data_IF_367485947753
#
_entry.id   IF_367485947753
#
_cell.length_a   1.000
_cell.length_b   1.000
_cell.length_c   1.000
_cell.angle_alpha   90.00
_cell.angle_beta   90.00
_cell.angle_gamma   90.00
#
_symmetry.space_group_name_H-M   'P 1'
#
loop_
_entity.id
_entity.type
_entity.pdbx_description
1 polymer ?
#
# COMPACT_ATOMS: atom_id res chain seq x y z
N UNK A 1 11.97 -45.22 -31.07
CA UNK A 1 12.04 -45.00 -29.69
C UNK A 1 13.53 -43.76 -28.99
N UNK A 2 13.38 -42.91 -28.63
CA UNK A 2 15.05 -42.16 -28.38
C UNK A 2 14.70 -40.72 -28.93
N UNK A 3 14.22 -39.68 -28.52
CA UNK A 3 14.33 -38.50 -28.62
C UNK A 3 15.55 -37.70 -28.26
N UNK A 4 16.55 -37.16 -28.87
CA UNK A 4 18.04 -36.77 -28.63
C UNK A 4 17.74 -35.57 -28.95
N UNK A 5 18.11 -34.34 -27.44
CA UNK A 5 18.01 -32.73 -27.58
C UNK A 5 18.91 -32.43 -28.54
N UNK A 6 18.93 -31.14 -29.11
CA UNK A 6 20.41 -30.73 -29.72
C UNK A 6 21.18 -29.93 -28.52
N UNK A 7 22.31 -29.86 -28.60
CA UNK A 7 22.99 -28.98 -27.36
C UNK A 7 23.17 -28.22 -27.84
N UNK A 8 23.52 -26.96 -27.11
CA UNK A 8 24.05 -25.76 -27.06
C UNK A 8 25.45 -25.90 -27.65
N UNK A 9 26.10 -25.61 -28.72
CA UNK A 9 27.63 -25.04 -29.19
C UNK A 9 27.59 -23.88 -29.93
N UNK A 10 28.19 -22.61 -29.50
CA UNK A 10 28.89 -21.76 -30.77
C UNK A 10 28.19 -20.87 -31.32
N UNK A 11 27.87 -19.39 -30.77
CA UNK A 11 28.33 -18.57 -31.41
C UNK A 11 29.28 -17.91 -30.96
N UNK A 12 30.42 -17.76 -31.23
CA UNK A 12 31.36 -16.98 -31.03
C UNK A 12 31.97 -16.65 -32.67
N UNK A 13 32.24 -15.19 -32.59
CA UNK A 13 32.97 -15.24 -33.87
C UNK A 13 32.11 -14.48 -35.42
N UNK A 14 31.60 -13.47 -35.73
CA UNK A 14 32.00 -12.67 -36.57
C UNK A 14 31.01 -11.53 -36.44
N UNK A 15 31.61 -10.07 -35.85
CA UNK A 15 31.22 -8.99 -36.53
C UNK A 15 32.42 -8.29 -36.79
N UNK A 16 32.75 -7.92 -38.25
CA UNK A 16 33.32 -7.23 -38.86
C UNK A 16 33.26 -5.58 -38.22
N UNK A 17 34.90 -5.10 -37.96
CA UNK A 17 35.08 -3.79 -38.05
C UNK A 17 34.19 -2.83 -39.16
N UNK A 18 33.33 -1.99 -38.62
CA UNK A 18 33.11 -0.66 -39.40
C UNK A 18 32.51 0.32 -38.31
N UNK A 19 33.82 1.10 -37.83
CA UNK A 19 33.42 2.20 -37.38
C UNK A 19 33.06 3.49 -37.78
N UNK A 20 31.69 3.57 -37.23
CA UNK A 20 31.87 5.63 -37.93
C UNK A 20 30.46 5.62 -36.50
N UNK A 21 30.66 6.76 -36.15
CA UNK A 21 29.42 7.35 -35.24
C UNK A 21 29.30 7.19 -33.75
N UNK A 22 30.14 7.98 -32.90
CA UNK A 22 30.16 8.34 -31.99
C UNK A 22 29.07 8.24 -30.98
N UNK A 23 28.84 7.05 -30.61
CA UNK A 23 27.70 6.97 -29.72
C UNK A 23 28.47 6.30 -28.10
N UNK A 24 28.85 6.93 -26.94
CA UNK A 24 29.21 6.46 -25.95
C UNK A 24 28.40 5.57 -25.50
N UNK A 25 28.70 4.03 -25.78
CA UNK A 25 27.76 2.98 -25.24
C UNK A 25 27.53 3.16 -23.74
N UNK A 26 26.28 3.48 -23.48
CA UNK A 26 26.15 3.17 -21.81
C UNK A 26 26.83 1.83 -21.46
N UNK A 27 27.52 2.24 -20.08
CA UNK A 27 27.80 1.01 -18.97
C UNK A 27 26.70 -0.29 -19.33
N UNK A 28 26.86 -1.54 -19.29
CA UNK A 28 25.97 -2.76 -19.90
C UNK A 28 25.52 -2.30 -17.90
N UNK A 29 23.89 -2.70 -18.43
CA UNK A 29 23.22 -2.34 -17.29
C UNK A 29 23.27 -3.57 -16.29
N UNK A 30 23.72 -3.57 -15.02
CA UNK A 30 23.73 -4.52 -14.33
C UNK A 30 22.61 -5.27 -14.01
N UNK A 31 22.57 -6.80 -14.45
CA UNK A 31 21.42 -7.70 -14.44
C UNK A 31 21.04 -8.12 -12.88
N UNK A 32 19.63 -7.06 -12.72
CA UNK A 32 18.92 -7.12 -11.70
C UNK A 32 18.30 -9.06 -11.86
N UNK A 33 18.90 -9.64 -11.02
CA UNK A 33 17.93 -10.58 -10.82
C UNK A 33 16.54 -10.60 -10.19
N UNK A 34 16.47 -9.74 -9.69
CA UNK A 34 14.97 -9.39 -8.99
C UNK A 34 14.32 -9.07 -9.95
N UNK A 35 14.43 -8.17 -10.59
CA UNK A 35 13.71 -7.60 -12.12
C UNK A 35 13.50 -8.77 -13.45
N UNK A 36 14.38 -9.73 -13.58
CA UNK A 36 14.78 -11.06 -14.53
C UNK A 36 13.77 -12.17 -13.95
N UNK A 37 13.56 -12.39 -12.79
CA UNK A 37 13.25 -13.56 -12.12
C UNK A 37 11.88 -13.76 -12.18
N UNK A 38 11.31 -12.13 -11.96
CA UNK A 38 9.78 -11.71 -11.18
C UNK A 38 8.60 -11.79 -12.09
N UNK A 39 9.14 -10.85 -13.26
CA UNK A 39 7.89 -9.97 -13.90
C UNK A 39 7.74 -10.82 -15.97
N UNK A 40 7.10 -11.75 -15.63
CA UNK A 40 6.36 -11.66 -17.32
C UNK A 40 4.90 -11.01 -17.83
N UNK A 41 5.45 -10.23 -18.61
CA UNK A 41 4.06 -8.72 -18.95
C UNK A 41 3.67 -9.34 -19.78
N UNK A 42 2.28 -10.09 -19.65
CA UNK A 42 1.06 -10.68 -20.04
C UNK A 42 0.00 -10.54 -19.67
N UNK A 43 -0.41 -9.34 -18.84
CA UNK A 43 -1.24 -9.22 -18.15
C UNK A 43 -2.62 -8.30 -19.03
N UNK A 44 -3.92 -8.52 -19.02
CA UNK A 44 -4.85 -7.39 -19.78
C UNK A 44 -5.39 -5.84 -18.60
N UNK A 45 -6.04 -5.68 -19.35
CA UNK A 45 -6.42 -4.73 -18.62
C UNK A 45 -8.04 -4.90 -17.30
N UNK A 46 -8.75 -6.00 -17.99
CA UNK A 46 -8.84 -6.56 -16.53
C UNK A 46 -8.67 -7.33 -15.88
N UNK A 47 -7.39 -8.24 -16.04
CA UNK A 47 -6.54 -8.60 -15.04
C UNK A 47 -6.20 -7.51 -14.24
N UNK A 48 -5.51 -6.47 -14.56
CA UNK A 48 -5.27 -5.32 -13.91
C UNK A 48 -5.95 -4.74 -12.80
N UNK A 49 -7.13 -4.46 -12.95
CA UNK A 49 -8.44 -4.16 -12.64
C UNK A 49 -8.88 -4.90 -11.52
N UNK A 50 -8.66 -6.40 -11.56
CA UNK A 50 -9.03 -7.36 -10.61
C UNK A 50 -7.82 -6.99 -9.68
N UNK A 51 -6.54 -7.30 -9.73
CA UNK A 51 -5.36 -7.37 -9.12
C UNK A 51 -5.12 -6.14 -8.46
N UNK A 52 -5.87 -4.79 -9.05
CA UNK A 52 -5.84 -3.61 -8.11
C UNK A 52 -6.51 -3.21 -7.30
N UNK A 53 -8.73 -3.72 -7.61
CA UNK A 53 -9.47 -4.46 -6.63
C UNK A 53 -9.26 -5.01 -5.69
N UNK A 54 -8.45 -6.38 -6.02
CA UNK A 54 -8.32 -7.16 -4.78
C UNK A 54 -7.08 -6.87 -3.59
N UNK A 55 -6.42 -6.32 -4.21
CA UNK A 55 -4.90 -6.06 -3.35
C UNK A 55 -5.54 -4.67 -2.58
N UNK A 56 -6.41 -3.38 -3.11
CA UNK A 56 -6.93 -2.35 -2.08
C UNK A 56 -7.92 -2.40 -1.52
N UNK A 57 -8.72 -3.98 -2.06
CA UNK A 57 -10.08 -3.96 -1.17
C UNK A 57 -9.52 -5.35 0.24
N UNK A 58 -8.78 -4.78 1.21
CA UNK A 58 -8.19 -5.43 2.46
C UNK A 58 -9.13 -5.17 3.63
N UNK A 59 -8.91 -6.03 4.74
CA UNK A 59 -9.35 -6.45 5.35
C UNK A 59 -9.25 -4.90 6.84
N UNK A 60 -8.95 -3.51 6.00
CA UNK A 60 -8.85 -2.24 6.28
C UNK A 60 -10.02 -1.57 6.27
N UNK A 61 -10.49 -2.39 5.52
CA UNK A 61 -12.11 -1.59 5.48
C UNK A 61 -12.87 -2.06 6.47
N UNK A 62 -12.69 -3.21 7.35
CA UNK A 62 -13.00 -3.48 8.18
C UNK A 62 -13.12 -2.61 9.67
N UNK A 63 -12.42 -1.65 9.73
CA UNK A 63 -12.13 -0.29 10.69
C UNK A 63 -12.81 0.92 10.28
N UNK A 64 -13.67 1.05 9.12
CA UNK A 64 -14.20 2.07 8.18
C UNK A 64 -15.21 2.65 9.86
N UNK A 65 -16.20 1.59 9.92
CA UNK A 65 -17.05 2.06 11.43
C UNK A 65 -16.37 3.15 12.51
N UNK A 66 -15.49 2.28 12.73
CA UNK A 66 -14.41 2.76 14.05
C UNK A 66 -13.90 4.18 13.30
N UNK A 67 -13.28 4.53 12.17
CA UNK A 67 -12.61 5.96 11.73
C UNK A 67 -13.86 6.65 12.05
N UNK A 68 -14.89 6.53 11.61
CA UNK A 68 -16.43 7.38 11.86
C UNK A 68 -16.74 7.61 13.04
N UNK A 69 -16.29 6.60 14.00
CA UNK A 69 -16.89 6.95 15.47
C UNK A 69 -15.78 7.95 16.00
N UNK A 70 -14.85 8.15 14.92
CA UNK A 70 -13.76 9.33 15.91
C UNK A 70 -13.73 10.83 15.04
N UNK A 71 -14.67 10.29 13.88
CA UNK A 71 -14.81 12.16 13.19
C UNK A 71 -16.18 12.76 12.99
N UNK A 72 -17.34 11.18 13.53
CA UNK A 72 -18.42 11.76 13.45
C UNK A 72 -18.98 11.59 12.07
N UNK A 73 -20.31 11.26 11.58
CA UNK A 73 -21.09 10.73 10.37
C UNK A 73 -20.32 11.78 9.16
N UNK A 74 -20.44 13.53 9.33
CA UNK A 74 -20.35 14.43 8.23
C UNK A 74 -18.91 14.52 8.13
N UNK A 75 -17.79 14.21 8.84
CA UNK A 75 -16.10 14.55 9.42
C UNK A 75 -15.74 13.04 8.07
N UNK A 76 -16.40 11.66 8.21
CA UNK A 76 -15.67 10.48 8.24
C UNK A 76 -16.30 10.59 6.78
N UNK A 77 -17.27 11.09 6.45
CA UNK A 77 -17.99 10.99 4.79
C UNK A 77 -16.95 11.66 3.73
N UNK A 78 -17.02 13.08 4.54
CA UNK A 78 -16.01 14.00 3.95
C UNK A 78 -14.26 13.33 3.39
N UNK A 79 -14.14 12.69 4.83
CA UNK A 79 -12.36 12.33 4.42
C UNK A 79 -12.36 10.91 3.72
N UNK A 80 -13.66 9.98 3.73
CA UNK A 80 -13.35 9.08 2.79
C UNK A 80 -13.45 9.14 0.82
N UNK A 81 -14.76 10.72 0.81
CA UNK A 81 -14.02 10.94 -0.51
C UNK A 81 -13.61 11.66 -0.87
N UNK A 82 -12.70 12.47 -0.10
CA UNK A 82 -11.27 13.42 -0.26
C UNK A 82 -10.21 11.87 -0.35
N UNK A 83 -10.29 11.31 0.66
CA UNK A 83 -9.22 10.55 0.24
C UNK A 83 -9.31 9.53 -0.64
N UNK A 84 -10.64 9.01 -1.39
CA UNK A 84 -10.75 8.33 -2.44
C UNK A 84 -10.46 9.31 -3.70
N UNK A 85 -10.76 10.51 -3.77
CA UNK A 85 -10.71 11.75 -4.91
C UNK A 85 -8.99 11.71 -5.18
N UNK A 86 -8.54 12.00 -3.82
CA UNK A 86 -6.92 12.31 -3.78
C UNK A 86 -5.99 11.03 -4.28
N UNK A 87 -5.97 9.72 -3.61
CA UNK A 87 -6.15 8.57 -3.52
C UNK A 87 -5.90 8.41 -5.50
N UNK A 88 -7.16 8.45 -6.04
CA UNK A 88 -7.55 8.31 -7.45
C UNK A 88 -6.49 9.13 -8.32
N UNK A 89 -6.37 10.13 -8.17
CA UNK A 89 -5.68 11.27 -8.98
C UNK A 89 -4.13 10.91 -8.60
N UNK A 90 -3.53 10.86 -7.36
CA UNK A 90 -2.46 10.33 -7.14
C UNK A 90 -1.73 8.76 -8.35
N UNK A 91 -2.80 8.27 -8.04
CA UNK A 91 -2.49 6.69 -9.12
C UNK A 91 -2.46 7.24 -10.45
N UNK A 92 -3.32 7.96 -11.11
CA UNK A 92 -3.08 8.00 -12.64
C UNK A 92 -1.96 9.13 -12.59
N UNK A 93 -1.31 9.96 -11.75
CA UNK A 93 -0.24 10.93 -11.57
C UNK A 93 0.72 9.96 -12.13
N UNK A 94 0.86 8.99 -10.75
CA UNK A 94 2.27 7.71 -10.64
C UNK A 94 2.26 7.03 -12.18
N UNK A 95 1.04 6.74 -12.53
CA UNK A 95 1.30 6.22 -13.63
C UNK A 95 2.03 6.26 -15.15
N UNK A 96 1.50 7.82 -15.12
CA UNK A 96 2.00 8.71 -16.18
C UNK A 96 3.20 8.89 -16.27
N UNK A 97 4.01 8.74 -14.71
CA UNK A 97 5.24 9.21 -14.21
C UNK A 97 6.00 7.81 -15.08
N UNK A 98 5.64 6.37 -14.51
CA UNK A 98 6.18 5.38 -15.21
C UNK A 98 5.76 4.96 -16.64
N UNK A 99 5.20 5.42 -16.99
CA UNK A 99 4.67 5.36 -18.76
C UNK A 99 5.70 6.64 -19.91
N UNK A 100 6.19 7.64 -18.78
CA UNK A 100 7.43 8.09 -19.13
C UNK A 100 8.88 7.87 -19.26
N UNK A 101 9.13 7.22 -18.19
CA UNK A 101 10.68 6.73 -17.84
C UNK A 101 10.70 5.87 -18.73
N UNK A 102 9.43 4.70 -18.88
CA UNK A 102 9.58 3.44 -19.74
C UNK A 102 10.27 3.67 -21.49
N UNK A 103 9.24 4.87 -21.74
CA UNK A 103 9.67 5.61 -23.16
C UNK A 103 10.98 5.84 -22.97
N UNK A 104 11.98 6.19 -22.00
CA UNK A 104 13.20 6.51 -22.16
C UNK A 104 14.12 5.27 -21.90
N UNK A 105 13.77 4.49 -21.45
CA UNK A 105 14.23 2.90 -21.11
C UNK A 105 14.97 2.75 -20.19
N UNK A 106 14.47 3.41 -18.82
CA UNK A 106 14.77 3.26 -17.71
C UNK A 106 13.80 2.95 -16.61
N UNK A 107 14.09 1.89 -15.83
CA UNK A 107 12.82 1.02 -15.30
C UNK A 107 13.97 1.70 -13.96
N UNK A 108 13.23 2.20 -12.66
CA UNK A 108 13.92 3.18 -11.66
C UNK A 108 12.87 2.08 -10.45
N UNK A 109 13.23 2.15 -9.51
CA UNK A 109 13.33 1.16 -8.11
C UNK A 109 13.00 1.82 -6.77
N UNK A 110 13.29 2.54 -6.23
CA UNK A 110 13.27 2.67 -4.41
C UNK A 110 13.39 4.46 -4.20
N UNK A 111 13.85 4.54 -3.14
CA UNK A 111 12.71 5.96 -2.40
C UNK A 111 13.62 6.55 -1.42
N UNK A 112 14.94 5.86 -0.90
CA UNK A 112 14.88 6.00 1.25
C UNK A 112 16.23 7.01 1.44
N UNK A 113 16.89 8.07 0.63
CA UNK A 113 18.33 8.74 0.74
C UNK A 113 17.98 10.29 1.48
N UNK A 114 16.69 11.13 1.14
CA UNK A 114 16.65 12.33 0.99
C UNK A 114 15.50 13.00 2.13
N UNK A 115 15.11 12.10 2.80
CA UNK A 115 14.42 12.48 4.17
C UNK A 115 15.12 12.73 5.49
N UNK A 116 16.18 13.31 5.63
CA UNK A 116 17.00 13.17 7.12
C UNK A 116 17.33 14.65 7.77
N UNK A 117 16.91 16.03 6.70
CA UNK A 117 17.67 16.97 7.43
C UNK A 117 16.48 18.12 7.89
N UNK A 118 15.10 18.19 7.65
CA UNK A 118 14.79 19.45 7.49
C UNK A 118 13.18 18.99 8.34
N UNK A 119 12.80 18.83 9.64
CA UNK A 119 12.99 19.86 10.34
C UNK A 119 11.20 20.54 10.37
N UNK A 120 10.16 20.55 11.46
CA UNK A 120 9.35 21.34 12.23
C UNK A 120 8.10 21.82 11.93
N UNK A 121 7.70 22.10 12.63
CA UNK A 121 5.76 22.50 13.37
C UNK A 121 5.48 23.90 13.86
N UNK A 122 4.27 24.52 13.53
CA UNK A 122 3.19 24.86 14.35
C UNK A 122 1.46 25.15 13.93
N UNK A 123 0.42 25.85 14.13
CA UNK A 123 -0.01 25.76 15.38
C UNK A 123 -1.19 26.41 15.80
N UNK A 124 -2.77 25.78 15.42
CA UNK A 124 -4.12 26.49 16.14
C UNK A 124 -5.39 27.29 15.44
N UNK A 125 -6.55 26.71 15.37
CA UNK A 125 -8.00 27.44 15.87
C UNK A 125 -9.25 26.58 16.07
N UNK A 126 -10.18 26.68 16.46
CA UNK A 126 -11.37 26.70 17.44
C UNK A 126 -13.05 25.77 17.01
N UNK A 127 -13.87 25.44 17.63
CA UNK A 127 -14.47 24.37 17.68
C UNK A 127 -16.13 24.34 17.55
N UNK A 128 -17.42 23.38 17.60
CA UNK A 128 -18.71 22.69 17.92
C UNK A 128 -18.81 21.27 17.69
N UNK A 129 -19.89 20.68 18.39
CA UNK A 129 -20.03 19.32 18.91
C UNK A 129 -21.34 18.61 18.42
N UNK A 130 -20.25 17.23 18.60
CA UNK A 130 -21.59 15.71 18.43
C UNK A 130 -20.57 14.34 19.22
N UNK A 131 -20.89 14.30 20.51
CA UNK A 131 -20.13 13.40 21.72
C UNK A 131 -18.97 12.04 21.48
N UNK A 132 -17.94 12.54 21.07
CA UNK A 132 -16.44 11.28 21.64
C UNK A 132 -16.52 11.41 22.80
N UNK A 133 -16.29 9.93 23.42
CA UNK A 133 -15.51 9.85 24.66
C UNK A 133 -14.38 10.78 24.88
N UNK A 134 -13.74 11.10 25.97
CA UNK A 134 -12.10 11.47 25.61
C UNK A 134 -12.03 12.66 26.38
N UNK A 135 -10.63 13.12 26.63
CA UNK A 135 -10.07 14.17 27.19
C UNK A 135 -9.75 15.53 25.65
N UNK A 136 -10.01 16.42 25.82
CA UNK A 136 -10.00 16.85 24.78
C UNK A 136 -8.43 17.08 23.84
N UNK A 137 -7.17 16.36 24.14
CA UNK A 137 -5.96 16.06 23.69
C UNK A 137 -6.06 14.31 23.14
N UNK A 138 -7.30 13.70 23.64
CA UNK A 138 -7.77 12.26 23.32
C UNK A 138 -8.47 12.41 21.70
N UNK A 139 -9.31 13.76 22.00
CA UNK A 139 -9.88 13.31 20.95
C UNK A 139 -9.16 14.19 19.43
N UNK A 140 -8.79 15.15 19.50
CA UNK A 140 -7.77 15.76 18.70
C UNK A 140 -6.94 14.80 17.86
N UNK A 141 -6.39 13.97 18.64
CA UNK A 141 -5.62 12.35 18.21
C UNK A 141 -6.34 11.78 17.96
N UNK A 142 -7.31 11.22 18.36
CA UNK A 142 -8.86 10.83 17.31
C UNK A 142 -9.06 10.98 15.80
N UNK A 143 -8.88 11.96 15.93
CA UNK A 143 -8.88 12.80 14.34
C UNK A 143 -8.09 12.41 13.35
N UNK A 144 -6.89 12.54 13.87
CA UNK A 144 -5.68 12.45 12.72
C UNK A 144 -5.47 10.59 12.75
N UNK A 145 -6.04 9.86 13.93
CA UNK A 145 -5.96 8.24 14.03
C UNK A 145 -6.98 8.03 13.31
N UNK A 146 -8.01 8.59 13.04
CA UNK A 146 -9.20 8.05 11.64
C UNK A 146 -8.86 8.45 10.22
N UNK A 147 -8.43 9.60 10.37
CA UNK A 147 -7.50 10.05 8.67
C UNK A 147 -6.56 9.21 8.37
N UNK A 148 -6.02 8.46 8.96
CA UNK A 148 -4.71 7.46 8.85
C UNK A 148 -5.65 6.17 8.42
N UNK A 149 -6.35 5.60 9.36
CA UNK A 149 -7.10 4.77 9.02
C UNK A 149 -7.84 5.06 7.82
N UNK A 150 -8.54 6.00 7.79
CA UNK A 150 -8.80 5.84 6.23
C UNK A 150 -7.79 5.49 5.06
N UNK A 151 -6.75 6.54 4.79
CA UNK A 151 -5.96 6.81 3.99
C UNK A 151 -5.20 5.12 4.08
N UNK A 152 -5.32 4.39 5.18
CA UNK A 152 -4.95 2.67 4.83
C UNK A 152 -5.61 2.15 4.12
N UNK A 153 -6.84 2.09 3.98
CA UNK A 153 -8.13 1.61 3.48
C UNK A 153 -7.68 1.59 1.63
N UNK A 154 -7.55 2.91 1.51
CA UNK A 154 -7.03 3.21 0.24
C UNK A 154 -5.88 3.00 -0.33
N UNK A 155 -4.93 2.69 0.17
CA UNK A 155 -3.54 2.22 0.55
C UNK A 155 -3.04 1.03 -0.96
N UNK A 156 -2.53 1.70 -2.03
CA UNK A 156 -1.49 0.65 -3.01
C UNK A 156 -0.18 0.69 -3.01
N UNK A 157 0.82 0.02 -1.96
CA UNK A 157 1.93 0.31 -2.47
C UNK A 157 2.99 -0.63 -3.53
N UNK A 158 1.94 -1.16 -4.22
CA UNK A 158 2.41 -2.27 -5.13
C UNK A 158 1.95 -1.73 -6.38
N UNK A 159 1.08 -0.47 -6.94
CA UNK A 159 0.70 0.05 -8.12
C UNK A 159 1.81 -0.17 -9.22
N UNK A 160 3.29 0.20 -9.11
CA UNK A 160 4.13 0.39 -10.18
C UNK A 160 4.29 -1.68 -10.35
N UNK A 161 4.33 -2.71 -9.82
CA UNK A 161 4.20 -3.97 -9.72
C UNK A 161 3.32 -4.53 -10.46
N UNK A 162 1.65 -4.20 -9.97
CA UNK A 162 0.92 -4.36 -10.75
C UNK A 162 0.92 -3.58 -12.62
N UNK A 163 1.39 -2.95 -12.36
CA UNK A 163 1.43 -1.95 -13.34
C UNK A 163 2.40 -2.32 -14.78
N UNK A 164 3.62 -3.05 -14.13
CA UNK A 164 4.76 -3.91 -14.91
C UNK A 164 4.52 -5.55 -15.25
N UNK A 165 2.47 -5.44 -14.77
CA UNK A 165 2.52 -6.80 -15.29
C UNK A 165 1.50 -6.77 -16.68
N UNK A 166 1.27 -5.31 -16.69
CA UNK A 166 0.84 -5.07 -17.85
C UNK A 166 1.45 -5.50 -19.04
N UNK A 167 1.03 -6.28 -20.26
CA UNK A 167 1.25 -6.35 -22.19
C UNK A 167 1.23 -4.41 -22.39
N UNK A 168 2.85 -4.45 -23.27
CA UNK A 168 2.32 -2.94 -24.22
C UNK A 168 1.80 -3.10 -25.25
N UNK A 169 1.16 -1.85 -25.51
CA UNK A 169 1.26 -0.60 -24.93
C UNK A 169 0.73 -0.69 -23.77
N UNK A 170 0.85 -0.18 -22.62
CA UNK A 170 0.45 0.20 -21.20
C UNK A 170 -0.98 1.26 -21.51
N UNK A 171 -0.81 2.36 -21.77
CA UNK A 171 -1.14 3.40 -22.28
C UNK A 171 -2.81 3.22 -22.40
N UNK A 172 -3.51 3.52 -21.29
CA UNK A 172 -5.21 3.85 -20.94
C UNK A 172 -5.34 2.23 -20.82
N UNK A 173 -4.81 1.15 -20.67
CA UNK A 173 -5.13 0.24 -19.52
C UNK A 173 -5.05 -0.02 -18.15
N UNK A 174 -4.02 0.91 -17.90
CA UNK A 174 -3.94 1.26 -16.14
C UNK A 174 -5.14 2.14 -15.83
N UNK A 175 -5.64 2.93 -16.68
CA UNK A 175 -6.63 3.86 -15.88
C UNK A 175 -7.57 3.16 -16.07
N UNK A 176 -8.25 2.41 -17.14
CA UNK A 176 -9.57 1.18 -17.25
C UNK A 176 -9.44 0.14 -16.05
N UNK A 177 -8.37 0.23 -15.63
CA UNK A 177 -7.95 -0.71 -14.60
C UNK A 177 -8.69 0.22 -13.13
N UNK A 178 -7.82 1.10 -12.78
CA UNK A 178 -8.70 2.27 -11.70
C UNK A 178 -9.61 2.50 -11.55
N UNK A 179 -10.27 2.64 -13.24
CA UNK A 179 -11.56 3.06 -13.01
C UNK A 179 -12.39 1.91 -12.09
N UNK A 180 -12.38 0.52 -12.76
CA UNK A 180 -13.05 -0.38 -12.41
C UNK A 180 -13.08 -0.58 -11.04
N UNK A 181 -11.86 -0.06 -10.11
CA UNK A 181 -10.70 -0.22 -9.01
C UNK A 181 -11.72 0.46 -8.33
N UNK A 182 -11.86 2.04 -8.47
CA UNK A 182 -12.33 2.73 -7.36
C UNK A 182 -13.68 3.03 -7.83
N UNK A 183 -14.68 1.80 -8.49
CA UNK A 183 -16.09 1.72 -8.78
C UNK A 183 -16.61 0.47 -7.77
N UNK A 184 -15.62 0.10 -7.92
CA UNK A 184 -16.21 -1.24 -6.34
C UNK A 184 -15.83 -0.62 -4.98
N UNK A 185 -14.67 0.06 -5.17
CA UNK A 185 -14.02 0.43 -3.93
C UNK A 185 -15.36 1.47 -3.07
N UNK A 186 -15.55 2.58 -3.99
CA UNK A 186 -17.09 3.64 -3.60
C UNK A 186 -18.02 2.52 -3.06
N UNK A 187 -18.34 1.83 -3.59
CA UNK A 187 -19.69 0.86 -3.34
C UNK A 187 -19.57 0.04 -1.72
N UNK A 188 -18.39 -0.33 -1.82
CA UNK A 188 -17.87 -1.35 -0.84
C UNK A 188 -17.55 -0.49 0.65
N UNK A 189 -16.76 0.78 0.18
CA UNK A 189 -16.12 1.33 1.38
C UNK A 189 -17.51 2.11 2.31
N UNK A 190 -17.49 3.09 1.11
CA UNK A 190 -19.30 3.79 1.86
C UNK A 190 -20.68 2.81 2.25
N UNK A 191 -20.70 1.39 1.46
CA UNK A 191 -21.47 0.34 2.25
C UNK A 191 -21.09 0.33 3.94
N UNK A 192 -19.90 -0.58 3.53
CA UNK A 192 -19.68 -0.74 4.80
C UNK A 192 -19.24 0.42 5.91
N UNK A 193 -18.74 1.59 5.57
CA UNK A 193 -18.83 2.87 6.56
C UNK A 193 -20.17 3.31 7.13
N UNK A 194 -21.09 3.24 6.45
CA UNK A 194 -22.63 4.10 6.38
C UNK A 194 -23.11 2.94 7.32
N UNK A 195 -23.24 1.70 6.79
CA UNK A 195 -23.91 0.82 7.64
C UNK A 195 -23.11 0.22 8.79
N UNK A 196 -22.00 -0.40 8.68
CA UNK A 196 -21.46 -0.25 10.24
C UNK A 196 -21.81 0.87 11.38
N UNK A 197 -21.49 2.15 11.30
CA UNK A 197 -21.75 3.53 11.82
C UNK A 197 -23.03 3.56 12.29
N UNK A 198 -23.96 3.61 11.38
CA UNK A 198 -25.25 3.40 11.54
C UNK A 198 -25.89 2.38 12.89
N UNK A 199 -25.04 1.09 12.55
CA UNK A 199 -25.65 0.23 12.97
C UNK A 199 -24.94 0.00 14.75
N UNK A 200 -23.77 0.76 14.82
CA UNK A 200 -23.02 0.40 16.52
C UNK A 200 -22.71 1.92 16.51
N UNK A 201 -22.86 3.20 16.21
CA UNK A 201 -22.59 4.18 16.45
C UNK A 201 -21.11 4.27 17.02
N UNK A 202 -20.73 5.06 17.92
CA UNK A 202 -19.79 5.23 19.00
C UNK A 202 -19.62 4.08 19.77
N UNK A 203 -19.98 2.91 19.58
CA UNK A 203 -19.67 1.46 19.97
C UNK A 203 -18.76 0.36 18.90
N UNK A 204 -18.82 1.35 18.31
CA UNK A 204 -17.97 0.21 16.66
C UNK A 204 -16.78 0.52 17.10
N UNK A 205 -16.06 -0.94 17.10
CA UNK A 205 -14.55 -1.40 17.12
C UNK A 205 -14.10 -1.19 16.80
N UNK A 206 -12.18 -1.46 16.64
CA UNK A 206 -11.34 -1.09 15.61
C UNK A 206 -11.39 -2.20 14.64
N UNK A 207 -12.62 -3.13 14.41
CA UNK A 207 -13.21 -4.05 13.62
C UNK A 207 -14.91 -4.69 13.97
N UNK A 208 -15.15 -4.12 12.49
CA UNK A 208 -16.77 -4.67 12.95
C UNK A 208 -17.55 -5.74 13.35
N UNK A 209 -16.63 -6.70 12.14
CA UNK A 209 -16.50 -7.87 12.99
C UNK A 209 -16.59 -8.61 14.79
N UNK A 210 -15.45 -7.56 15.24
CA UNK A 210 -15.82 -7.81 16.74
C UNK A 210 -16.88 -7.16 17.35
N UNK A 211 -17.51 -6.49 16.68
CA UNK A 211 -18.65 -5.92 17.40
C UNK A 211 -20.04 -7.26 16.96
N UNK A 212 -19.98 -7.64 16.45
CA UNK A 212 -20.99 -9.15 16.17
C UNK A 212 -19.93 -10.30 16.96
N UNK A 213 -19.19 -10.47 17.89
CA UNK A 213 -18.75 -11.87 18.52
C UNK A 213 -19.25 -10.90 19.98
N UNK A 214 -19.26 -10.02 20.52
CA UNK A 214 -19.82 -9.84 22.10
C UNK A 214 -19.05 -10.38 22.96
N UNK A 215 -19.28 -10.28 24.05
CA UNK A 215 -18.60 -10.76 25.37
C UNK A 215 -19.25 -12.03 26.20
N UNK A 216 -20.20 -12.26 25.64
CA UNK A 216 -20.74 -13.69 26.40
C UNK A 216 -21.22 -14.57 25.15
N UNK A 217 -22.09 -13.72 24.02
CA UNK A 217 -22.53 -14.58 23.12
C UNK A 217 -22.49 -13.65 21.62
N UNK A 218 -22.33 -14.08 20.68
CA UNK A 218 -22.01 -13.59 19.07
C UNK A 218 -23.53 -13.07 18.78
N UNK A 219 -23.81 -12.18 18.43
CA UNK A 219 -24.97 -11.37 17.84
C UNK A 219 -25.48 -11.99 16.38
N UNK A 220 -24.54 -12.92 15.66
CA UNK A 220 -24.46 -13.43 14.69
C UNK A 220 -24.28 -14.91 14.51
N UNK A 221 -25.29 -16.00 13.81
CA UNK A 221 -24.71 -17.42 13.55
C UNK A 221 -22.93 -17.39 13.95
N UNK A 222 -22.88 -18.57 14.90
CA UNK A 222 -21.08 -18.91 14.49
C UNK A 222 -20.94 -19.22 12.95
N UNK A 223 -21.60 -19.78 12.68
CA UNK A 223 -21.00 -20.89 11.37
C UNK A 223 -20.83 -19.31 10.56
N UNK A 224 -21.72 -18.07 10.30
CA UNK A 224 -21.59 -17.01 9.46
C UNK A 224 -20.43 -16.07 10.03
N UNK A 225 -20.02 -16.08 11.34
CA UNK A 225 -18.66 -15.80 11.66
C UNK A 225 -17.28 -16.71 11.34
N UNK A 226 -17.80 -17.92 11.55
CA UNK A 226 -16.82 -18.81 11.03
C UNK A 226 -16.42 -18.79 9.31
N UNK A 227 -17.47 -18.61 8.93
CA UNK A 227 -17.20 -18.49 7.14
C UNK A 227 -16.62 -17.38 6.64
N UNK A 228 -16.97 -16.01 7.62
CA UNK A 228 -16.42 -14.70 7.26
C UNK A 228 -14.63 -14.78 7.41
N UNK A 229 -14.78 -15.27 8.67
CA UNK A 229 -12.88 -15.61 9.30
C UNK A 229 -12.26 -16.30 8.13
N UNK A 230 -13.03 -17.33 7.86
CA UNK A 230 -12.51 -18.30 6.73
C UNK A 230 -12.23 -17.75 5.64
N UNK A 231 -12.65 -16.71 4.75
CA UNK A 231 -12.76 -15.76 3.55
C UNK A 231 -11.77 -14.72 3.96
N UNK A 232 -11.71 -14.33 5.49
CA UNK A 232 -10.78 -13.30 5.52
C UNK A 232 -8.97 -13.77 5.30
N UNK A 233 -9.60 -14.68 6.23
CA UNK A 233 -7.68 -15.40 6.62
C UNK A 233 -7.44 -15.60 4.98
N UNK A 234 -8.40 -16.80 3.80
CA UNK A 234 -8.28 -17.06 2.75
C UNK A 234 -7.29 -15.43 1.63
N UNK A 235 -8.17 -14.31 2.13
CA UNK A 235 -8.03 -13.03 1.48
C UNK A 235 -6.90 -12.59 2.08
N UNK A 236 -6.74 -12.30 3.07
CA UNK A 236 -5.42 -11.85 3.68
C UNK A 236 -4.16 -12.85 3.32
N UNK A 237 -4.43 -14.17 3.36
CA UNK A 237 -3.19 -14.81 2.76
C UNK A 237 -2.58 -14.68 1.44
N UNK A 238 -3.70 -14.72 0.31
CA UNK A 238 -3.23 -14.26 -0.84
C UNK A 238 -2.50 -12.42 -1.29
N UNK A 239 -3.50 -11.72 -0.58
CA UNK A 239 -2.81 -10.25 -0.13
C UNK A 239 -1.57 -10.17 0.09
N UNK A 240 -0.72 -10.95 1.46
CA UNK A 240 0.51 -11.20 1.96
C UNK A 240 1.31 -11.10 1.28
N UNK A 241 1.42 -11.76 0.19
CA UNK A 241 1.94 -12.93 -0.47
C UNK A 241 2.28 -11.87 -2.05
N UNK A 242 1.35 -11.06 -1.93
CA UNK A 242 1.55 -10.11 -3.34
C UNK A 242 2.24 -9.15 -2.35
N UNK A 243 2.30 -8.31 -1.22
CA UNK A 243 2.83 -7.20 -0.31
C UNK A 243 4.04 -7.42 0.07
N UNK A 244 4.22 -8.69 0.37
CA UNK A 244 5.47 -9.36 0.47
C UNK A 244 6.57 -8.62 -0.55
N UNK A 245 6.02 -8.67 -2.00
CA UNK A 245 7.25 -9.03 -3.16
C UNK A 245 7.88 -7.76 -3.31
N UNK A 246 7.80 -6.66 -2.95
CA UNK A 246 8.93 -5.56 -3.01
C UNK A 246 10.01 -5.98 -2.01
N UNK A 247 9.70 -6.55 -0.90
CA UNK A 247 10.67 -6.41 0.09
C UNK A 247 11.29 -8.25 -0.08
N UNK A 248 10.75 -9.04 -0.77
CA UNK A 248 11.12 -10.02 -1.39
C UNK A 248 12.27 -9.52 -2.25
N UNK A 249 12.06 -8.75 -3.28
CA UNK A 249 13.57 -7.97 -4.41
C UNK A 249 14.51 -7.86 -3.27
N UNK A 250 13.81 -6.97 -2.45
CA UNK A 250 15.14 -6.43 -1.44
C UNK A 250 16.34 -7.47 -0.87
N UNK A 251 15.66 -8.41 0.12
CA UNK A 251 15.91 -9.43 -0.11
C UNK A 251 16.96 -9.75 -1.23
N UNK A 252 16.41 -10.57 -2.44
CA UNK A 252 16.94 -11.43 -3.39
C UNK A 252 18.14 -10.57 -3.54
N UNK A 253 17.94 -9.35 -3.65
CA UNK A 253 19.17 -8.50 -4.75
C UNK A 253 20.23 -8.02 -3.59
N UNK A 254 19.75 -8.56 -1.99
CA UNK A 254 20.43 -7.78 -1.29
C UNK A 254 21.49 -9.41 -0.78
N UNK A 255 21.11 -10.52 -0.75
CA UNK A 255 21.53 -12.39 -0.21
C UNK A 255 21.27 -12.98 -1.49
N UNK A 256 20.85 -12.85 -2.80
CA UNK A 256 21.04 -13.54 -3.82
C UNK A 256 22.40 -13.47 -4.64
N UNK A 257 22.56 -14.74 -5.07
CA UNK A 257 23.76 -14.32 -6.15
C UNK A 257 23.14 -14.96 -7.44
N UNK A 258 23.31 -13.52 -8.33
CA UNK A 258 22.67 -13.43 -9.82
C UNK A 258 23.52 -13.78 -10.81
N UNK A 259 25.14 -14.78 -10.27
CA UNK A 259 25.52 -15.63 -11.51
C UNK A 259 25.04 -16.66 -10.98
N UNK A 260 24.40 -17.27 -10.08
CA UNK A 260 23.91 -18.56 -9.91
C UNK A 260 22.68 -18.88 -10.22
N UNK A 261 22.09 -20.00 -10.78
CA UNK A 261 20.29 -20.40 -11.25
C UNK A 261 19.58 -19.38 -10.21
N UNK A 262 18.22 -19.58 -10.12
CA UNK A 262 17.55 -19.41 -9.05
C UNK A 262 16.81 -20.19 -8.63
N UNK A 263 16.98 -21.62 -8.54
CA UNK A 263 16.74 -22.27 -7.79
C UNK A 263 18.07 -23.49 -7.65
N UNK A 264 19.09 -22.90 -7.05
CA UNK A 264 20.30 -23.46 -6.96
C UNK A 264 19.72 -22.87 -5.56
N UNK A 265 20.75 -23.80 -4.42
CA UNK A 265 20.75 -24.90 -3.09
C UNK A 265 21.25 -23.03 -2.30
N UNK A 266 21.97 -22.35 -3.49
CA UNK A 266 22.19 -20.61 -2.61
C UNK A 266 21.46 -19.74 -2.40
N UNK A 267 20.63 -19.86 -3.30
CA UNK A 267 20.09 -18.86 -3.86
C UNK A 267 18.46 -19.49 -3.17
N UNK A 268 17.95 -20.74 -2.50
CA UNK A 268 16.59 -21.17 -2.50
C UNK A 268 16.58 -21.20 -0.86
N UNK A 269 17.91 -21.19 0.00
CA UNK A 269 17.81 -21.19 1.14
C UNK A 269 18.10 -19.77 1.87
N UNK A 270 18.44 -18.88 1.51
CA UNK A 270 18.73 -17.70 1.89
C UNK A 270 17.22 -17.12 1.82
N UNK A 271 16.02 -17.04 0.40
CA UNK A 271 15.17 -16.68 0.37
C UNK A 271 14.04 -17.42 1.07
N UNK A 272 14.13 -18.92 1.35
CA UNK A 272 13.11 -19.42 2.45
C UNK A 272 13.06 -19.17 3.94
N UNK A 273 14.21 -18.51 4.31
CA UNK A 273 15.20 -18.25 5.65
C UNK A 273 14.25 -16.96 5.70
N UNK A 274 14.39 -15.66 4.74
CA UNK A 274 14.66 -13.98 4.86
C UNK A 274 12.74 -14.02 4.79
N UNK A 275 12.01 -14.92 3.70
CA UNK A 275 10.66 -14.65 3.57
C UNK A 275 9.78 -15.57 4.95
N UNK A 276 10.43 -16.61 5.28
CA UNK A 276 9.62 -17.27 6.48
C UNK A 276 9.64 -16.53 7.91
N UNK A 277 11.26 -15.84 7.84
CA UNK A 277 11.60 -15.41 9.05
C UNK A 277 10.65 -13.41 9.43
N UNK A 278 10.50 -12.70 7.52
CA UNK A 278 9.44 -11.69 7.87
C UNK A 278 7.80 -12.04 8.34
N UNK A 279 7.28 -13.21 7.90
CA UNK A 279 5.88 -13.39 7.78
C UNK A 279 5.99 -14.03 9.43
N UNK A 280 7.16 -14.74 10.21
CA UNK A 280 6.91 -15.16 11.64
C UNK A 280 7.03 -13.91 12.60
N UNK A 281 8.00 -13.04 12.13
CA UNK A 281 8.35 -11.76 12.85
C UNK A 281 7.27 -10.30 12.75
N UNK A 282 6.18 -10.73 11.48
CA UNK A 282 4.88 -9.95 11.50
C UNK A 282 4.06 -10.48 12.64
N UNK A 283 3.92 -11.63 12.36
CA UNK A 283 2.76 -12.48 12.66
C UNK A 283 3.12 -12.72 14.69
N UNK A 284 4.09 -12.46 14.77
CA UNK A 284 4.06 -12.46 16.47
C UNK A 284 4.08 -11.04 17.25
N UNK A 285 4.21 -9.55 15.93
CA UNK A 285 3.79 -9.02 16.29
C UNK A 285 2.70 -8.35 16.68
N UNK A 286 1.83 -9.00 15.62
CA UNK A 286 0.10 -9.01 15.56
C UNK A 286 -0.40 -9.49 16.71
N UNK A 287 0.41 -10.77 17.08
CA UNK A 287 -0.30 -11.25 18.42
C UNK A 287 0.08 -10.85 19.76
N UNK A 288 1.30 -9.76 20.15
CA UNK A 288 1.34 -9.15 20.85
C UNK A 288 0.60 -7.94 21.18
N UNK A 289 0.10 -7.22 19.94
CA UNK A 289 -0.67 -6.27 20.12
C UNK A 289 -1.97 -6.25 19.24
N UNK A 290 -2.89 -6.47 19.62
CA UNK A 290 -4.17 -6.81 19.19
C UNK A 290 -4.88 -5.46 18.64
N UNK A 291 -4.63 -4.32 19.04
CA UNK A 291 -5.03 -3.16 18.39
C UNK A 291 -5.17 -3.02 16.84
N UNK A 292 -6.16 -3.55 16.35
CA UNK A 292 -6.47 -3.52 15.11
C UNK A 292 -6.58 -2.58 13.91
N UNK A 293 -7.54 -1.55 15.06
CA UNK A 293 -7.67 0.46 14.52
C UNK A 293 -6.11 1.37 14.75
N UNK A 294 -5.82 0.77 15.63
CA UNK A 294 -4.68 1.42 16.07
C UNK A 294 -3.28 1.20 15.47
N UNK A 295 -3.24 -0.04 14.74
CA UNK A 295 -2.12 -0.52 13.78
C UNK A 295 -2.41 -0.25 12.54
N UNK A 296 -3.55 0.13 12.40
CA UNK A 296 -3.78 0.56 10.92
C UNK A 296 -4.04 1.72 10.97
N UNK A 297 -4.08 2.65 11.74
CA UNK A 297 -3.72 4.27 11.75
C UNK A 297 -2.28 4.91 11.96
N UNK A 298 -1.45 3.42 12.54
CA UNK A 298 -0.05 3.17 12.20
C UNK A 298 0.59 3.09 10.77
N UNK A 299 -0.13 2.11 10.42
CA UNK A 299 0.30 1.80 9.12
C UNK A 299 -0.41 2.99 7.89
N UNK A 300 -1.60 3.46 8.66
CA UNK A 300 -1.84 4.48 7.31
C UNK A 300 -0.83 6.35 7.64
N UNK A 301 -0.50 6.50 8.67
CA UNK A 301 0.26 7.50 8.72
C UNK A 301 1.86 7.46 8.71
N UNK A 302 2.07 6.02 8.29
CA UNK A 302 3.88 5.82 8.00
C UNK A 302 3.98 5.44 6.48
N UNK A 303 3.06 4.29 6.29
CA UNK A 303 3.44 4.00 5.49
C UNK A 303 2.51 4.28 3.95
N UNK A 304 0.98 4.42 4.30
CA UNK A 304 0.52 4.74 3.15
C UNK A 304 0.01 6.27 2.49
N UNK A 305 -0.08 7.39 3.94
CA UNK A 305 -0.10 8.91 3.55
C UNK A 305 1.20 9.02 2.65
N UNK A 306 2.38 8.93 2.71
CA UNK A 306 3.47 8.95 2.02
C UNK A 306 3.66 8.40 0.74
N UNK A 307 3.36 7.12 0.97
CA UNK A 307 3.42 6.32 -0.30
C UNK A 307 2.31 6.54 -1.36
N UNK A 308 0.91 7.18 -1.19
CA UNK A 308 -0.06 7.35 -2.20
C UNK A 308 -0.36 8.35 -2.36
N UNK A 309 0.02 9.63 -1.12
CA UNK A 309 -0.69 11.21 -1.55
C UNK A 309 0.35 11.58 -1.57
N UNK A 310 1.83 11.52 -1.39
CA UNK A 310 2.89 12.31 -1.53
C UNK A 310 3.62 12.30 -2.55
N UNK A 311 4.18 10.87 -2.41
CA UNK A 311 4.93 10.97 -3.65
C UNK A 311 4.35 10.59 -4.80
N UNK A 312 3.27 10.36 -5.34
CA UNK A 312 2.82 10.59 -6.99
C UNK A 312 2.96 12.31 -6.91
N UNK A 313 2.48 12.73 -6.49
CA UNK A 313 2.60 14.22 -6.66
C UNK A 313 3.92 14.87 -7.10
N UNK A 314 4.81 14.58 -5.70
CA UNK A 314 6.26 15.31 -6.25
C UNK A 314 6.82 14.10 -7.64
N UNK A 315 6.73 12.96 -7.80
CA UNK A 315 6.71 12.31 -9.03
C UNK A 315 6.33 12.74 -10.18
N UNK A 316 5.09 13.46 -10.36
CA UNK A 316 4.66 14.14 -11.51
C UNK A 316 5.34 15.41 -11.90
N UNK A 317 5.19 16.31 -10.81
CA UNK A 317 5.73 17.84 -10.70
C UNK A 317 7.48 17.40 -11.10
N UNK A 318 8.31 16.55 -10.60
CA UNK A 318 9.80 16.38 -11.00
C UNK A 318 10.02 15.87 -12.40
N UNK A 319 8.91 15.23 -12.76
CA UNK A 319 8.60 14.55 -14.36
C UNK A 319 8.99 15.05 -15.60
N UNK A 320 7.46 16.01 -15.16
CA UNK A 320 6.73 16.46 -16.24
C UNK A 320 7.27 17.90 -16.11
N UNK A 321 7.67 18.43 -14.97
CA UNK A 321 8.24 20.04 -14.34
C UNK A 321 6.70 20.83 -15.20
N UNK A 322 5.67 20.74 -14.83
CA UNK A 322 4.48 22.09 -14.69
C UNK A 322 5.10 23.10 -14.43
N UNK A 323 4.91 24.06 -16.19
CA UNK A 323 4.56 25.49 -15.05
C UNK A 323 4.15 25.85 -13.58
N UNK A 324 4.76 26.62 -13.28
CA UNK A 324 4.47 27.46 -11.90
C UNK A 324 3.25 28.15 -11.78
N UNK A 325 2.85 28.41 -13.03
CA UNK A 325 1.63 29.15 -13.83
C UNK A 325 -0.04 27.82 -13.47
N UNK A 326 0.78 26.60 -13.85
CA UNK A 326 -1.01 25.80 -13.74
C UNK A 326 -1.25 25.22 -12.69
N UNK A 327 -2.37 25.41 -12.86
CA UNK A 327 -3.46 24.68 -11.36
C UNK A 327 -2.72 23.26 -10.80
N UNK A 328 -2.44 22.66 -12.23
CA UNK A 328 -2.03 20.50 -11.57
C UNK A 328 -0.46 20.88 -10.64
N UNK A 329 0.63 22.41 -10.74
CA UNK A 329 1.28 22.51 -9.94
C UNK A 329 1.38 22.32 -8.47
N UNK A 330 0.07 23.54 -7.99
CA UNK A 330 -0.48 24.01 -7.14
C UNK A 330 -1.35 22.83 -6.46
N UNK A 331 -2.02 22.81 -6.96
CA UNK A 331 -2.63 20.91 -6.67
C UNK A 331 -2.26 20.09 -5.73
N UNK A 332 -0.93 19.32 -6.72
CA UNK A 332 -0.23 18.81 -6.57
C UNK A 332 0.60 19.18 -5.10
N UNK A 333 1.15 20.28 -5.31
CA UNK A 333 2.33 20.74 -3.88
C UNK A 333 1.24 20.94 -2.78
N UNK A 334 -0.01 21.28 -3.49
CA UNK A 334 -0.88 21.62 -1.86
C UNK A 334 -1.47 19.85 -1.40
N UNK A 335 -1.57 18.70 -2.02
CA UNK A 335 -1.90 17.42 -1.37
C UNK A 335 -0.58 17.13 -0.91
N UNK A 336 0.51 16.97 -1.96
CA UNK A 336 1.40 16.82 -0.59
C UNK A 336 1.92 17.85 0.41
N UNK A 337 1.66 18.40 0.48
CA UNK A 337 2.10 19.39 1.90
C UNK A 337 1.38 18.90 3.05
N UNK A 338 0.02 18.54 2.70
CA UNK A 338 -1.10 18.89 3.45
C UNK A 338 -1.03 17.23 4.14
N UNK A 339 -0.60 16.46 2.99
CA UNK A 339 -0.72 14.59 3.34
C UNK A 339 0.64 14.69 4.30
N UNK A 340 1.73 15.64 4.24
CA UNK A 340 3.16 14.94 5.23
C UNK A 340 3.00 15.73 6.47
N UNK A 341 1.93 16.59 6.45
CA UNK A 341 1.31 17.14 8.08
C UNK A 341 0.50 16.03 8.31
N UNK A 342 -0.14 15.59 7.73
CA UNK A 342 -1.41 14.30 8.02
C UNK A 342 -0.20 13.00 8.95
N UNK A 343 0.91 12.68 8.01
CA UNK A 343 1.79 12.08 8.55
C UNK A 343 2.32 12.17 9.82
N UNK A 344 3.33 13.15 10.03
CA UNK A 344 3.60 13.43 11.79
C UNK A 344 2.22 13.67 12.70
N UNK A 345 1.62 14.27 12.19
CA UNK A 345 0.36 14.19 13.34
C UNK A 345 -0.33 12.59 13.88
N UNK A 346 -0.62 12.33 12.50
CA UNK A 346 -1.01 10.51 12.39
C UNK A 346 -0.38 9.33 13.21
N UNK A 347 1.33 9.52 12.66
CA UNK A 347 1.51 9.32 14.11
C UNK A 347 1.98 9.07 15.18
N UNK A 348 1.86 10.19 15.89
CA UNK A 348 1.67 10.86 17.49
C UNK A 348 1.13 10.43 17.74
N UNK A 349 -0.11 10.16 16.92
CA UNK A 349 -2.08 10.04 17.75
C UNK A 349 -1.80 8.35 17.38
N UNK A 350 -1.51 7.60 16.35
CA UNK A 350 -1.09 6.20 16.43
C UNK A 350 -0.44 5.40 17.71
N UNK A 351 0.83 6.27 17.74
CA UNK A 351 1.73 5.48 18.74
C UNK A 351 1.21 6.05 20.43
N UNK A 352 0.78 6.92 20.44
CA UNK A 352 -0.31 7.16 21.42
C UNK A 352 -1.33 6.63 22.27
N UNK A 353 -2.21 6.59 20.95
CA UNK A 353 -3.32 5.32 21.16
C UNK A 353 -2.90 4.15 21.83
N UNK A 354 -1.62 3.43 20.89
CA UNK A 354 -1.06 2.18 21.14
C UNK A 354 -0.54 2.25 22.31
N UNK A 355 0.07 3.30 23.04
CA UNK A 355 0.78 3.31 24.63
C UNK A 355 -0.40 3.55 25.31
N UNK A 356 -1.43 3.71 24.93
CA UNK A 356 -2.55 4.18 26.18
C UNK A 356 -3.45 2.81 26.23
N UNK A 357 -3.47 2.34 24.98
CA UNK A 357 -4.32 1.04 25.16
C UNK A 357 -3.45 -0.26 25.32
N UNK A 358 -2.14 -0.48 25.20
CA UNK A 358 -1.22 -1.35 26.00
C UNK A 358 -0.89 -1.15 27.14
N UNK A 359 -1.13 -0.03 28.12
CA UNK A 359 -1.22 0.05 29.73
C UNK A 359 -2.47 -0.81 30.08
N UNK A 360 -3.60 -0.57 29.60
CA UNK A 360 -4.47 -1.69 30.18
C UNK A 360 -4.62 -2.93 29.56
N UNK A 361 -3.40 -3.57 29.02
CA UNK A 361 -3.57 -4.96 28.10
C UNK A 361 -2.26 -5.45 28.97
N UNK A 362 -2.57 -6.78 29.00
CA UNK A 362 -1.66 -7.56 29.45
C UNK A 362 -0.99 -8.90 27.96
N UNK A 363 0.23 -8.73 27.92
CA UNK A 363 1.32 -9.40 26.08
C UNK A 363 0.42 -10.76 26.33
N UNK A 364 -0.54 -10.99 24.92
CA UNK A 364 -0.35 -12.01 24.61
C UNK A 364 -2.19 -12.63 25.87
N UNK A 365 -2.58 -11.86 26.23
CA UNK A 365 -4.07 -11.86 27.00
C UNK A 365 -5.34 -12.76 25.94
N UNK A 366 -5.11 -12.76 24.98
CA UNK A 366 -5.72 -13.61 23.66
C UNK A 366 -5.74 -14.81 23.62
N UNK A 367 -4.76 -14.92 23.98
CA UNK A 367 -3.62 -16.66 24.12
C UNK A 367 -3.91 -17.79 24.89
#
# INVERSE_FOLDING_TARGET
MGTVAPNLMEVSATASVHKENGVVANPPKELDAGALFVLKSQGSWLHCGYHLTTSIAAPALLSLPFALTLLGWVGGLICLALAGLVTFYSYNLLSLVLEHQEKLGHRQLRFRDMARDILGHSNKAPVRDYTVKGSAKDRNFGIFNAISIIATTYASGIIPEIQATLAPPVKGKMFKGLCVCYSVIVTTYFGVAISGYWAFGNQAMGTVLTNFMGDEKPLLPTWFLLMTNVFTLLQVSAVTVVYLQPTNEVFEKKFADAKMPQFSIRNVVPRLILRSLSVVVATIFAAMLPFFGDIMALFGAFGCIPLDFILPMIFYNVTFKPSKQSLIFWVNTLIAGVSFLLVGVGAVASVRQIVLDAKTYRLFANM
#
